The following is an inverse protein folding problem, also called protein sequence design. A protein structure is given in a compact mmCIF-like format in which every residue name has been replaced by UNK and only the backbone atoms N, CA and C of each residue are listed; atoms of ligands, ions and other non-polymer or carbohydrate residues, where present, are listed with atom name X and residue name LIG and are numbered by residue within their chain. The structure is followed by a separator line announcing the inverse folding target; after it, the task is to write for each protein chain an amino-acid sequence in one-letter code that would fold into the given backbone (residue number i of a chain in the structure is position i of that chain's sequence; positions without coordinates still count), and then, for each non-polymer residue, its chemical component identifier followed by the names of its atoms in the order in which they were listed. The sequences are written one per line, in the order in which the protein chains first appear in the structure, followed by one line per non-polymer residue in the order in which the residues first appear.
data_IF_429925764320
#
_entry.id   IF_429925764320
#
_cell.length_a   1.000
_cell.length_b   1.000
_cell.length_c   1.000
_cell.angle_alpha   90.00
_cell.angle_beta   90.00
_cell.angle_gamma   90.00
#
_symmetry.space_group_name_H-M   'P 1'
#
loop_
_entity.id
_entity.type
_entity.pdbx_description
1 polymer ?
#
# COMPACT_ATOMS: atom_id res chain seq x y z
N UNK A 1 18.56 -0.98 15.25
CA UNK A 1 17.29 -2.08 14.96
C UNK A 1 17.70 -3.00 13.53
N UNK A 2 17.40 -4.06 13.31
CA UNK A 2 17.90 -4.69 12.05
C UNK A 2 16.50 -4.74 11.35
N UNK A 3 16.53 -4.27 10.08
CA UNK A 3 14.75 -4.06 9.24
C UNK A 3 14.99 -5.20 8.15
N UNK A 4 14.14 -5.75 7.71
CA UNK A 4 14.24 -6.94 6.47
C UNK A 4 12.75 -5.98 5.52
N UNK A 5 14.02 -5.84 4.13
CA UNK A 5 13.43 -5.74 2.82
C UNK A 5 13.17 -7.19 1.98
N UNK A 6 11.73 -6.73 1.30
CA UNK A 6 11.17 -8.08 0.57
C UNK A 6 11.03 -6.96 -1.02
N UNK A 7 11.66 -7.77 -1.92
CA UNK A 7 11.62 -7.17 -3.30
C UNK A 7 10.97 -8.61 -3.67
N UNK A 8 9.39 -8.53 -4.21
CA UNK A 8 9.00 -9.71 -5.06
C UNK A 8 8.44 -8.79 -6.29
N UNK A 9 7.95 -10.08 -7.10
CA UNK A 9 7.69 -9.44 -8.61
C UNK A 9 6.08 -9.34 -8.04
N UNK A 10 6.00 -9.71 -7.30
CA UNK A 10 4.49 -9.97 -6.84
C UNK A 10 3.53 -10.77 -7.07
N UNK A 11 2.18 -11.10 -7.06
CA UNK A 11 1.38 -12.14 -7.67
C UNK A 11 0.17 -11.40 -7.72
N UNK A 12 -1.06 -12.74 -7.49
CA UNK A 12 -2.48 -11.95 -7.88
C UNK A 12 -2.88 -11.10 -6.43
N UNK A 13 -4.17 -9.99 -6.42
CA UNK A 13 -4.35 -9.47 -5.47
C UNK A 13 -4.20 -10.41 -4.22
N UNK A 14 -5.17 -11.44 -4.16
CA UNK A 14 -5.24 -12.41 -2.97
C UNK A 14 -4.12 -12.84 -2.26
N UNK A 15 -3.16 -13.38 -3.05
CA UNK A 15 -1.78 -13.44 -2.46
C UNK A 15 -0.98 -12.42 -1.99
N UNK A 16 -0.89 -10.80 -2.47
CA UNK A 16 -0.48 -9.92 -2.35
C UNK A 16 -0.58 -9.66 -0.36
N UNK A 17 -2.47 -9.57 -0.57
CA UNK A 17 -3.26 -9.08 0.57
C UNK A 17 -2.20 -9.69 1.77
N UNK A 18 -3.08 -11.66 1.54
CA UNK A 18 -2.82 -12.60 2.42
C UNK A 18 -1.11 -12.59 3.09
N UNK A 19 -0.25 -11.89 2.25
CA UNK A 19 1.24 -11.87 2.77
C UNK A 19 1.25 -10.70 3.50
N UNK A 20 1.18 -9.78 3.08
CA UNK A 20 0.86 -8.20 4.17
C UNK A 20 0.48 -8.68 5.22
N UNK A 21 -1.17 -8.91 5.19
CA UNK A 21 -1.94 -9.46 7.03
C UNK A 21 -0.81 -10.67 7.43
N UNK A 22 -0.43 -11.56 6.80
CA UNK A 22 0.87 -12.99 7.58
C UNK A 22 1.69 -11.79 8.10
N UNK A 23 2.47 -11.11 7.13
CA UNK A 23 3.67 -10.36 7.85
C UNK A 23 3.24 -9.34 9.20
N UNK A 24 2.01 -8.88 8.94
CA UNK A 24 1.75 -7.91 10.05
C UNK A 24 1.49 -9.01 11.26
N UNK A 25 0.78 -9.90 11.59
CA UNK A 25 0.58 -11.32 11.88
C UNK A 25 1.63 -11.40 12.82
N UNK A 26 2.84 -11.81 12.15
CA UNK A 26 4.13 -12.78 12.56
C UNK A 26 5.07 -11.44 12.83
N UNK A 27 4.47 -10.01 12.61
CA UNK A 27 5.69 -8.77 13.72
C UNK A 27 5.11 -8.72 14.87
N UNK A 28 3.37 -8.75 14.93
CA UNK A 28 2.63 -8.61 16.16
C UNK A 28 3.05 -9.84 17.34
N UNK A 29 3.44 -11.05 16.69
CA UNK A 29 3.71 -12.26 17.58
C UNK A 29 5.30 -12.16 17.78
N UNK A 30 6.18 -11.31 17.42
CA UNK A 30 7.90 -10.84 17.17
C UNK A 30 8.65 -12.08 16.88
N UNK A 31 7.77 -12.79 15.67
CA UNK A 31 8.24 -13.67 15.00
C UNK A 31 9.25 -13.52 13.66
N UNK A 32 9.47 -12.04 13.17
CA UNK A 32 10.24 -11.70 12.29
C UNK A 32 10.38 -10.13 12.76
N UNK A 33 11.67 -9.98 12.53
CA UNK A 33 11.75 -7.92 12.43
C UNK A 33 11.08 -7.50 11.96
N UNK A 34 10.79 -6.03 11.92
CA UNK A 34 10.31 -5.03 11.03
C UNK A 34 10.59 -5.05 9.49
N UNK A 35 9.82 -4.72 9.03
CA UNK A 35 9.97 -5.09 7.33
C UNK A 35 9.21 -4.04 6.46
N UNK A 36 10.19 -3.73 5.10
CA UNK A 36 9.70 -3.10 4.22
C UNK A 36 9.77 -4.32 3.24
N UNK A 37 8.03 -4.37 2.62
CA UNK A 37 7.97 -4.51 1.40
C UNK A 37 7.94 -4.20 0.05
N UNK A 38 8.50 -3.99 -1.30
CA UNK A 38 8.28 -3.52 -2.51
C UNK A 38 7.58 -4.66 -3.34
N UNK A 39 6.56 -4.24 -3.94
CA UNK A 39 6.02 -5.65 -5.20
C UNK A 39 4.63 -5.16 -5.90
N UNK A 40 4.37 -5.70 -6.73
CA UNK A 40 3.60 -5.58 -8.14
C UNK A 40 2.41 -6.13 -7.51
N UNK A 41 1.55 -5.51 -8.52
CA UNK A 41 0.34 -6.91 -8.78
C UNK A 41 0.46 -7.17 -9.98
N UNK A 42 0.13 -8.52 -9.97
CA UNK A 42 0.35 -9.34 -11.40
C UNK A 42 -0.82 -10.56 -11.29
N UNK A 43 -1.84 -10.51 -12.23
CA UNK A 43 -2.12 -9.18 -13.31
C UNK A 43 -3.04 -8.40 -12.52
N UNK A 44 -3.34 -6.86 -13.30
CA UNK A 44 -3.91 -5.79 -13.02
C UNK A 44 -5.03 -6.17 -12.26
N UNK A 45 -5.12 -5.46 -10.83
CA UNK A 45 -6.41 -5.76 -10.25
C UNK A 45 -7.12 -4.84 -9.32
N UNK A 46 -7.93 -4.84 -8.29
CA UNK A 46 -8.85 -3.57 -7.36
C UNK A 46 -8.67 -4.51 -6.39
N UNK A 47 -7.91 -3.33 -5.35
CA UNK A 47 -8.24 -3.69 -3.74
C UNK A 47 -9.31 -2.99 -3.40
N UNK A 48 -10.39 -3.47 -2.44
CA UNK A 48 -10.96 -2.24 -1.49
C UNK A 48 -10.78 -2.21 -0.36
N UNK A 49 -11.18 -0.96 0.13
CA UNK A 49 -10.93 -0.94 1.67
C UNK A 49 -11.62 -1.82 2.30
N UNK A 50 -11.12 -2.04 3.91
CA UNK A 50 -11.81 -2.76 4.90
C UNK A 50 -13.65 -2.72 4.89
N UNK A 51 -14.18 -1.52 4.98
CA UNK A 51 -14.94 -0.80 5.44
C UNK A 51 -15.88 -0.62 4.44
N UNK A 52 -15.75 -0.50 2.68
CA UNK A 52 -16.38 -0.34 1.47
C UNK A 52 -17.31 -1.46 1.09
N UNK A 53 -18.18 -1.18 0.70
CA UNK A 53 -19.39 -1.92 -0.21
C UNK A 53 -18.78 -2.10 -1.26
N UNK A 54 -18.37 -3.51 -1.90
CA UNK A 54 -18.33 -3.53 -3.23
C UNK A 54 -18.68 -3.08 -4.15
N UNK A 55 -20.41 -3.47 -4.36
CA UNK A 55 -21.60 -2.79 -5.23
C UNK A 55 -21.19 -1.22 -5.06
N UNK A 56 -20.32 -0.39 -4.33
CA UNK A 56 -20.90 0.75 -4.20
C UNK A 56 -19.68 1.52 -5.05
N UNK A 57 -18.23 0.67 -5.29
CA UNK A 57 -17.37 1.47 -5.60
C UNK A 57 -16.07 0.46 -6.57
N UNK A 58 -16.88 -0.31 -7.13
CA UNK A 58 -16.78 -1.30 -8.01
C UNK A 58 -17.64 -1.63 -9.00
N UNK A 59 -17.72 -1.50 -10.49
CA UNK A 59 -18.44 -1.40 -11.80
C UNK A 59 -18.43 -3.13 -11.36
N UNK A 60 -19.19 -4.16 -10.56
CA UNK A 60 -19.31 -5.82 -10.83
C UNK A 60 -19.51 -6.58 -12.09
N UNK A 61 -20.27 -5.80 -12.79
CA UNK A 61 -20.58 -6.41 -14.12
C UNK A 61 -19.39 -6.02 -15.14
N UNK A 62 -18.47 -5.45 -15.02
CA UNK A 62 -17.34 -4.95 -16.02
C UNK A 62 -16.51 -5.72 -15.31
N UNK A 63 -16.15 -5.61 -14.16
CA UNK A 63 -14.98 -6.97 -13.24
C UNK A 63 -15.42 -8.11 -14.03
N UNK A 64 -16.63 -8.37 -13.58
CA UNK A 64 -16.69 -10.02 -14.06
C UNK A 64 -16.83 -10.29 -15.48
N UNK A 65 -17.35 -9.30 -16.16
CA UNK A 65 -17.35 -9.47 -18.12
C UNK A 65 -15.78 -9.45 -18.25
N UNK A 66 -14.65 -9.09 -17.67
CA UNK A 66 -13.42 -8.32 -18.08
C UNK A 66 -12.33 -9.38 -17.06
N UNK A 67 -13.05 -10.45 -16.23
CA UNK A 67 -12.31 -11.49 -15.39
C UNK A 67 -11.16 -10.51 -14.92
N UNK A 68 -11.58 -9.46 -14.27
CA UNK A 68 -10.82 -8.23 -13.19
C UNK A 68 -10.69 -9.04 -12.24
N UNK A 69 -9.48 -9.14 -11.62
CA UNK A 69 -9.45 -9.36 -9.72
C UNK A 69 -9.53 -8.52 -9.41
N UNK A 70 -10.42 -8.62 -7.95
CA UNK A 70 -10.49 -7.98 -7.21
C UNK A 70 -10.77 -8.32 -5.50
N UNK A 71 -10.06 -8.02 -4.55
CA UNK A 71 -10.38 -8.36 -2.92
C UNK A 71 -10.15 -7.09 -2.22
N UNK A 72 -10.60 -7.51 -0.82
CA UNK A 72 -10.52 -6.31 -0.04
C UNK A 72 -9.17 -6.75 0.96
N UNK A 73 -8.93 -5.78 1.32
CA UNK A 73 -7.62 -5.22 2.06
C UNK A 73 -8.12 -5.08 3.78
N UNK A 74 -6.83 -5.56 4.24
CA UNK A 74 -7.11 -5.22 6.05
C UNK A 74 -6.99 -3.87 6.69
N UNK A 75 -6.47 -2.66 5.84
CA UNK A 75 -6.59 -2.02 6.13
C UNK A 75 -8.02 -0.91 5.16
N UNK A 76 -7.99 0.22 5.90
CA UNK A 76 -9.43 0.56 5.47
C UNK A 76 -8.96 1.82 4.26
N UNK A 77 -9.35 2.89 3.96
CA UNK A 77 -9.05 3.71 2.60
C UNK A 77 -10.21 3.05 1.71
N UNK A 78 -9.95 3.84 0.45
CA UNK A 78 -10.51 3.88 -0.79
C UNK A 78 -10.87 2.49 -1.94
N UNK A 79 -11.02 2.56 -3.00
CA UNK A 79 -10.80 1.48 -3.83
C UNK A 79 -9.79 2.22 -5.10
N UNK A 80 -8.93 1.23 -5.27
CA UNK A 80 -7.59 1.27 -5.89
C UNK A 80 -6.91 0.35 -7.40
N UNK A 81 -7.22 1.09 -7.98
CA UNK A 81 -6.79 0.17 -9.64
C UNK A 81 -5.22 0.30 -9.07
N UNK A 82 -4.85 -1.53 -9.34
CA UNK A 82 -3.46 -1.42 -9.59
C UNK A 82 -2.96 -2.15 -11.00
N UNK A 83 -2.06 -1.06 -11.81
CA UNK A 83 -1.50 -1.43 -12.35
C UNK A 83 -0.12 -1.96 -12.69
N UNK A 84 -0.17 -3.28 -13.42
CA UNK A 84 0.97 -4.59 -13.24
C UNK A 84 2.27 -3.86 -13.90
N UNK A 85 2.20 -3.04 -14.64
CA UNK A 85 3.20 -2.25 -15.34
C UNK A 85 3.45 -0.79 -15.06
N UNK A 86 2.33 -0.24 -14.47
CA UNK A 86 2.85 0.97 -13.63
C UNK A 86 2.69 1.48 -12.87
N UNK A 87 2.69 0.67 -11.45
CA UNK A 87 2.63 0.41 -9.87
C UNK A 87 3.76 0.24 -9.44
N UNK A 88 4.35 0.70 -8.98
CA UNK A 88 4.91 -0.11 -7.64
C UNK A 88 4.28 0.08 -6.11
N UNK A 89 3.72 -1.09 -5.64
CA UNK A 89 3.36 -1.23 -4.40
C UNK A 89 4.29 -1.20 -3.07
N UNK A 90 4.09 -0.99 -1.77
CA UNK A 90 5.03 -0.75 -0.89
C UNK A 90 3.98 -1.42 0.10
N UNK A 91 4.48 -2.08 1.34
CA UNK A 91 4.04 -2.19 2.91
C UNK A 91 5.35 -1.71 3.61
N UNK A 92 4.73 -1.44 4.87
CA UNK A 92 5.60 -0.89 6.34
C UNK A 92 4.50 -2.20 7.50
N UNK A 93 6.04 -2.96 7.70
CA UNK A 93 5.23 -3.55 8.86
C UNK A 93 6.42 -3.20 9.92
N UNK A 94 5.69 -2.94 11.32
CA UNK A 94 6.71 -2.79 12.46
C UNK A 94 5.88 -2.57 13.15
N UNK A 95 6.51 -2.02 14.72
CA UNK A 95 5.28 -1.57 16.45
C UNK A 95 5.30 -0.22 16.00
N UNK A 96 3.95 -0.14 16.63
CA UNK A 96 3.81 1.20 16.75
C UNK A 96 4.68 1.90 17.68
N UNK A 97 5.30 1.27 18.68
CA UNK A 97 6.16 2.07 19.31
C UNK A 97 7.59 2.71 18.71
N UNK A 98 7.54 2.41 17.21
CA UNK A 98 8.72 2.41 16.50
C UNK A 98 8.32 3.93 15.83
N UNK A 99 7.56 4.53 16.04
CA UNK A 99 6.82 5.50 15.13
C UNK A 99 5.56 6.55 15.77
N UNK A 100 5.79 8.00 15.67
CA UNK A 100 4.82 8.73 15.93
C UNK A 100 3.42 8.44 16.20
N UNK A 101 3.09 8.47 17.65
CA UNK A 101 1.61 8.75 18.19
C UNK A 101 0.46 8.77 17.41
N UNK A 102 0.93 9.77 16.26
CA UNK A 102 0.21 10.96 15.74
C UNK A 102 -0.08 10.26 14.60
N UNK A 103 -1.43 9.60 14.01
CA UNK A 103 -1.55 8.81 12.72
C UNK A 103 -1.26 9.65 11.74
N UNK A 104 -1.58 11.58 11.58
CA UNK A 104 -0.82 11.73 10.02
C UNK A 104 1.00 11.46 10.14
N UNK A 105 1.32 12.19 11.23
CA UNK A 105 2.88 12.63 11.34
C UNK A 105 3.73 10.66 10.83
N UNK A 106 3.15 9.66 11.77
CA UNK A 106 3.42 8.47 11.45
C UNK A 106 3.37 8.19 9.31
N UNK A 107 2.19 8.82 8.82
CA UNK A 107 2.31 8.69 7.36
C UNK A 107 3.32 9.94 7.14
N UNK A 108 3.33 11.41 7.53
CA UNK A 108 4.42 11.55 7.11
C UNK A 108 5.87 10.85 7.22
N UNK A 109 6.26 10.57 8.33
CA UNK A 109 7.45 9.46 8.63
C UNK A 109 7.71 9.06 7.45
N UNK A 110 6.69 7.78 6.81
CA UNK A 110 6.65 6.67 6.20
C UNK A 110 6.42 7.41 4.67
N UNK A 111 5.78 8.55 4.38
CA UNK A 111 6.01 8.81 3.23
C UNK A 111 7.13 9.12 2.63
N UNK A 112 7.98 10.21 3.46
CA UNK A 112 9.37 10.89 3.53
C UNK A 112 10.02 9.93 2.57
N UNK A 113 9.95 8.91 3.38
CA UNK A 113 10.88 7.90 2.33
C UNK A 113 10.96 7.56 0.73
N UNK A 114 9.45 7.76 0.70
CA UNK A 114 8.63 7.80 -0.79
C UNK A 114 10.01 9.36 -1.42
N UNK A 115 9.13 10.09 -0.66
CA UNK A 115 9.45 11.78 -1.11
C UNK A 115 10.62 11.83 -1.57
N UNK A 116 11.37 11.30 -0.86
CA UNK A 116 13.43 11.23 -0.89
C UNK A 116 13.35 10.32 -2.25
N UNK A 117 12.79 9.18 -2.41
CA UNK A 117 12.94 8.15 -3.73
C UNK A 117 12.29 9.09 -5.30
N UNK A 118 11.42 9.85 -5.13
CA UNK A 118 10.87 10.63 -6.20
C UNK A 118 11.76 12.12 -6.19
N UNK A 119 11.63 12.57 -5.17
CA UNK A 119 13.34 13.81 -5.41
C UNK A 119 14.51 13.52 -5.85
N UNK A 120 14.59 12.25 -5.82
CA UNK A 120 16.49 11.69 -6.43
C UNK A 120 15.83 11.63 -7.90
N UNK A 121 14.81 11.28 -8.64
CA UNK A 121 14.56 11.24 -9.66
C UNK A 121 14.34 12.42 -10.15
N UNK A 122 14.62 13.83 -10.17
CA UNK A 122 14.24 15.08 -9.98
C UNK A 122 12.84 15.71 -10.25
N UNK A 123 12.04 14.96 -9.55
CA UNK A 123 10.29 15.49 -9.33
C UNK A 123 10.31 16.20 -8.07
N UNK A 124 9.55 16.94 -7.97
CA UNK A 124 9.26 17.78 -6.91
C UNK A 124 8.05 16.73 -6.05
N UNK A 125 8.10 15.83 -4.57
CA UNK A 125 7.11 15.40 -4.44
C UNK A 125 7.08 15.78 -3.16
N UNK A 126 5.54 16.05 -2.45
CA UNK A 126 5.36 17.15 -1.37
C UNK A 126 4.04 15.86 -0.66
N UNK A 127 4.11 15.95 0.54
CA UNK A 127 3.51 15.31 1.16
C UNK A 127 2.01 16.21 1.53
N UNK A 128 0.76 15.48 0.87
CA UNK A 128 -0.28 16.11 1.27
C UNK A 128 -0.93 15.40 2.28
N UNK A 129 -1.76 15.86 3.84
CA UNK A 129 -2.48 15.00 4.75
C UNK A 129 -3.81 14.68 3.67
N UNK A 130 -4.28 13.54 4.38
CA UNK A 130 -3.71 13.07 5.50
C UNK A 130 -2.84 12.04 4.95
N UNK A 131 -2.61 11.17 3.81
CA UNK A 131 -1.68 10.31 3.39
C UNK A 131 -1.76 10.21 1.78
N UNK A 132 -1.23 11.49 1.41
CA UNK A 132 -1.20 11.61 -0.28
C UNK A 132 0.36 12.13 -0.30
N UNK A 133 0.59 11.84 -1.32
CA UNK A 133 2.16 12.12 -1.99
C UNK A 133 1.80 12.98 -3.67
N UNK A 134 1.95 13.71 -3.85
CA UNK A 134 1.84 14.92 -5.10
C UNK A 134 3.01 15.19 -5.76
N UNK A 135 2.92 14.86 -6.80
CA UNK A 135 3.67 15.87 -8.13
C UNK A 135 3.05 16.52 -8.48
N UNK A 136 3.79 18.02 -9.25
CA UNK A 136 2.87 19.19 -9.96
C UNK A 136 1.25 18.59 -9.60
N UNK A 137 0.91 19.04 -8.43
CA UNK A 137 -0.66 18.86 -8.13
C UNK A 137 -1.35 17.54 -8.20
N UNK A 138 -0.78 16.80 -8.65
CA UNK A 138 -1.32 15.54 -9.24
C UNK A 138 -0.89 14.40 -7.88
N UNK A 139 -1.57 13.26 -7.71
CA UNK A 139 -1.69 12.17 -6.95
C UNK A 139 -0.42 10.99 -7.71
N UNK A 140 0.01 10.84 -7.08
CA UNK A 140 1.36 9.56 -7.52
C UNK A 140 1.26 8.32 -6.75
N UNK A 141 0.86 8.81 -5.30
CA UNK A 141 0.99 7.73 -4.49
C UNK A 141 -0.01 8.02 -2.95
N UNK A 142 -0.89 6.87 -2.43
CA UNK A 142 -1.90 7.16 -1.36
C UNK A 142 -1.51 5.90 -0.30
N UNK A 143 -1.48 6.10 0.89
CA UNK A 143 -0.99 4.89 1.49
C UNK A 143 -2.03 4.67 2.53
N UNK A 144 -2.67 4.01 3.02
CA UNK A 144 -3.18 3.25 4.15
C UNK A 144 -3.04 2.70 5.54
N UNK A 145 -3.25 2.64 6.75
CA UNK A 145 -2.58 1.91 7.63
C UNK A 145 -3.67 1.23 8.66
N UNK A 146 -3.48 0.16 9.24
CA UNK A 146 -4.16 -0.62 10.16
C UNK A 146 -3.67 -0.55 11.79
#
# INVERSE_FOLDING_TARGET
MKWRLIIDRGRDPYWNMALDEALLVMRENNRIPNTIRLYYFSPSSITIGYFQEASEVVNLDYVVKNNILFTRRITGGGAVFHDENGEVTYSVTALLEDFPSDIIERYRVICNGLIYAINSFGLKAIFKPVNDILVNGKKISGSAQT
#
